data_IF_172982872136
#
_entry.id   IF_172982872136
#
_cell.length_a   1.000
_cell.length_b   1.000
_cell.length_c   1.000
_cell.angle_alpha   90.00
_cell.angle_beta   90.00
_cell.angle_gamma   90.00
#
_symmetry.space_group_name_H-M   'P 1'
#
loop_
_entity.id
_entity.type
_entity.pdbx_description
1 polymer ?
#
# COMPACT_ATOMS: atom_id res chain seq x y z
N UNK A 1 -23.39 -15.47 -25.87
CA UNK A 1 -23.21 -16.40 -24.70
C UNK A 1 -22.25 -15.47 -24.25
N UNK A 2 -22.85 -14.97 -22.87
CA UNK A 2 -22.28 -14.22 -21.67
C UNK A 2 -20.54 -14.31 -21.88
N UNK A 3 -19.85 -13.65 -22.06
CA UNK A 3 -18.00 -13.49 -21.81
C UNK A 3 -18.50 -13.72 -20.21
N UNK A 4 -18.65 -14.82 -19.58
CA UNK A 4 -18.74 -15.21 -17.77
C UNK A 4 -17.49 -14.75 -17.59
N UNK A 5 -17.03 -13.69 -16.54
CA UNK A 5 -15.56 -13.05 -16.04
C UNK A 5 -15.53 -14.46 -15.59
N UNK A 6 -14.62 -15.20 -15.88
CA UNK A 6 -13.83 -15.97 -14.84
C UNK A 6 -12.68 -15.65 -14.40
N UNK A 7 -13.02 -15.17 -13.41
CA UNK A 7 -12.21 -14.82 -12.23
C UNK A 7 -11.10 -15.72 -11.75
N UNK A 8 -9.91 -15.23 -12.11
CA UNK A 8 -8.65 -16.05 -11.33
C UNK A 8 -8.41 -15.81 -9.81
N UNK A 9 -9.41 -16.32 -9.07
CA UNK A 9 -9.04 -16.16 -7.79
C UNK A 9 -7.57 -16.75 -7.21
N UNK A 10 -6.80 -17.19 -7.69
CA UNK A 10 -5.82 -17.36 -7.61
C UNK A 10 -4.78 -16.24 -7.59
N UNK A 11 -5.03 -15.56 -8.91
CA UNK A 11 -4.16 -14.61 -9.42
C UNK A 11 -4.43 -13.33 -8.27
N UNK A 12 -5.96 -13.17 -8.15
CA UNK A 12 -5.98 -12.40 -7.75
C UNK A 12 -5.16 -11.83 -6.28
N UNK A 13 -5.27 -13.70 -5.43
CA UNK A 13 -5.15 -13.85 -4.07
C UNK A 13 -3.42 -13.41 -4.24
N UNK A 14 -2.79 -13.90 -4.76
CA UNK A 14 -1.44 -13.84 -5.69
C UNK A 14 -1.09 -12.59 -5.73
N UNK A 15 -1.51 -11.62 -6.09
CA UNK A 15 -1.20 -10.11 -6.21
C UNK A 15 -1.83 -9.64 -5.19
N UNK A 16 -3.35 -9.63 -4.34
CA UNK A 16 -2.90 -9.01 -3.25
C UNK A 16 -1.82 -9.28 -2.16
N UNK A 17 -1.20 -10.30 -1.99
CA UNK A 17 -0.29 -10.88 -1.10
C UNK A 17 1.25 -10.10 -1.67
N UNK A 18 1.73 -10.25 -2.90
CA UNK A 18 2.28 -9.38 -3.66
C UNK A 18 2.51 -7.66 -2.60
N UNK A 19 0.92 -7.40 -3.31
CA UNK A 19 1.49 -5.95 -3.10
C UNK A 19 1.08 -5.55 -1.42
N UNK A 20 0.89 -6.28 -0.70
CA UNK A 20 1.01 -6.22 0.87
C UNK A 20 2.12 -6.14 1.06
N UNK A 21 3.06 -7.28 0.31
CA UNK A 21 4.78 -7.47 0.85
C UNK A 21 5.41 -6.46 0.28
N UNK A 22 5.16 -5.70 -0.81
CA UNK A 22 5.90 -4.95 -1.34
C UNK A 22 5.45 -3.59 -0.22
N UNK A 23 4.32 -3.38 -0.59
CA UNK A 23 4.05 -2.12 0.96
C UNK A 23 4.95 -2.23 1.95
N UNK A 24 4.74 -3.54 2.75
CA UNK A 24 5.27 -3.72 3.72
C UNK A 24 7.14 -3.31 3.57
N UNK A 25 7.79 -3.77 2.87
CA UNK A 25 8.71 -3.69 2.26
C UNK A 25 9.05 -2.14 2.22
N UNK A 26 8.24 -1.18 1.11
CA UNK A 26 8.39 0.37 1.11
C UNK A 26 8.31 1.11 1.94
N UNK A 27 7.70 0.93 3.07
CA UNK A 27 7.10 1.54 4.29
C UNK A 27 8.47 0.83 5.01
N UNK A 28 9.08 0.07 5.61
CA UNK A 28 10.31 -0.40 6.08
C UNK A 28 11.36 0.47 5.64
N UNK A 29 11.78 0.37 4.04
CA UNK A 29 12.96 1.08 3.68
C UNK A 29 12.51 2.67 3.19
N UNK A 30 11.59 3.15 3.68
CA UNK A 30 11.02 4.82 3.56
C UNK A 30 11.70 4.91 5.28
N UNK A 31 11.07 4.31 5.93
CA UNK A 31 11.81 4.31 7.36
C UNK A 31 12.81 5.07 7.60
N UNK A 32 13.91 3.69 7.15
CA UNK A 32 15.51 4.04 7.29
C UNK A 32 15.62 5.01 6.34
N UNK A 33 15.36 4.97 5.08
CA UNK A 33 15.84 6.23 4.36
C UNK A 33 15.29 7.58 5.36
N UNK A 34 14.27 7.58 5.94
CA UNK A 34 14.36 9.11 6.69
C UNK A 34 14.88 9.14 8.04
N UNK A 35 15.35 7.53 8.42
CA UNK A 35 16.68 8.41 10.17
C UNK A 35 17.10 8.53 9.53
N UNK A 36 18.47 7.43 8.07
CA UNK A 36 19.54 8.33 7.39
C UNK A 36 19.09 9.67 6.87
N UNK A 37 18.27 10.06 6.23
CA UNK A 37 18.41 11.36 5.80
C UNK A 37 18.80 12.41 7.32
N UNK A 38 17.89 12.29 8.23
CA UNK A 38 17.62 13.29 9.23
C UNK A 38 18.59 13.72 9.91
N UNK A 39 19.96 11.98 9.74
CA UNK A 39 20.91 12.45 10.54
C UNK A 39 21.46 13.12 9.55
N UNK A 40 21.71 13.28 8.49
CA UNK A 40 22.77 14.89 8.02
C UNK A 40 22.25 16.16 8.01
N UNK A 41 20.66 16.19 8.80
CA UNK A 41 20.33 18.12 9.29
C UNK A 41 21.33 17.97 10.34
N UNK A 42 21.55 17.00 11.71
CA UNK A 42 21.88 17.35 12.48
C UNK A 42 23.49 18.31 12.73
N UNK A 43 24.26 18.38 12.48
CA UNK A 43 25.19 19.10 12.43
C UNK A 43 24.83 20.62 12.08
N UNK A 44 23.87 20.97 11.06
CA UNK A 44 23.02 22.25 11.13
C UNK A 44 22.32 22.91 11.75
N UNK A 45 22.35 23.95 12.73
CA UNK A 45 21.55 24.35 13.61
C UNK A 45 22.33 24.95 15.15
N UNK A 46 23.15 24.51 15.36
CA UNK A 46 24.00 24.74 16.76
C UNK A 46 24.98 25.85 16.84
N UNK A 47 25.81 26.13 15.93
CA UNK A 47 26.60 26.71 16.00
C UNK A 47 26.90 28.50 15.82
N UNK A 48 26.22 28.74 14.71
CA UNK A 48 25.82 29.93 14.58
C UNK A 48 24.15 30.58 13.85
N UNK A 49 24.17 31.89 13.64
CA UNK A 49 22.91 32.04 12.54
C UNK A 49 23.03 31.52 11.09
N UNK A 50 23.75 31.34 10.85
CA UNK A 50 23.95 30.57 9.17
C UNK A 50 23.74 29.25 9.28
N UNK A 51 23.99 28.43 10.51
CA UNK A 51 23.66 27.24 10.78
C UNK A 51 22.40 26.67 11.14
N UNK A 52 21.70 27.86 12.02
CA UNK A 52 20.70 27.91 11.94
C UNK A 52 19.40 27.81 11.25
N UNK A 53 19.96 28.72 9.73
CA UNK A 53 19.49 29.19 9.23
C UNK A 53 18.71 27.74 7.96
N UNK A 54 20.50 27.14 7.78
CA UNK A 54 20.49 25.59 6.97
C UNK A 54 19.82 25.04 7.58
N UNK A 55 19.41 24.72 9.07
CA UNK A 55 19.09 23.84 9.42
C UNK A 55 17.52 23.72 9.14
N UNK A 56 16.86 25.25 9.60
CA UNK A 56 15.61 25.44 9.04
C UNK A 56 15.23 25.07 7.54
N UNK A 57 15.87 25.65 6.91
CA UNK A 57 15.72 25.14 5.13
C UNK A 57 15.72 23.95 5.13
N UNK A 58 16.82 22.76 5.71
CA UNK A 58 16.10 21.20 5.62
C UNK A 58 15.20 21.05 6.56
N UNK A 59 15.04 21.03 7.89
CA UNK A 59 13.89 20.82 8.54
C UNK A 59 12.49 20.91 7.59
N UNK A 60 12.61 22.08 6.37
CA UNK A 60 11.50 21.82 5.82
C UNK A 60 11.24 21.45 4.61
N UNK A 61 12.10 20.97 4.07
CA UNK A 61 12.58 20.38 3.18
C UNK A 61 12.08 18.56 3.41
N UNK A 62 12.89 18.41 4.13
CA UNK A 62 12.92 16.78 5.26
C UNK A 62 11.61 16.66 5.42
N UNK A 63 10.56 17.95 5.80
CA UNK A 63 8.80 17.61 6.12
C UNK A 63 8.03 17.51 4.82
N UNK A 64 8.56 18.25 3.66
CA UNK A 64 7.68 17.53 2.15
C UNK A 64 8.22 16.49 2.00
N UNK A 65 9.46 16.01 1.94
CA UNK A 65 9.44 15.08 1.85
C UNK A 65 9.16 13.64 2.17
N UNK A 66 8.89 14.18 3.45
CA UNK A 66 8.21 12.61 4.34
C UNK A 66 6.89 12.98 4.25
N UNK A 67 5.85 14.12 3.83
CA UNK A 67 4.90 14.07 3.84
C UNK A 67 4.56 13.33 2.25
N UNK A 68 5.17 13.47 1.45
CA UNK A 68 5.05 13.11 0.24
C UNK A 68 5.12 11.29 0.01
N UNK A 69 5.66 10.78 0.96
CA UNK A 69 6.15 9.50 0.48
C UNK A 69 5.08 8.82 1.75
N UNK A 70 4.82 9.33 3.02
CA UNK A 70 3.92 9.09 3.17
C UNK A 70 2.37 9.21 3.01
N UNK A 71 2.14 10.33 2.16
CA UNK A 71 0.67 9.67 1.54
C UNK A 71 0.96 9.08 0.14
N UNK A 72 1.78 8.57 -0.24
CA UNK A 72 2.21 7.60 -1.45
C UNK A 72 1.55 6.32 -0.81
N UNK A 73 2.00 5.69 0.76
CA UNK A 73 2.65 4.62 1.14
C UNK A 73 0.81 4.51 1.66
N UNK A 74 0.08 5.46 2.04
CA UNK A 74 -0.90 5.28 2.52
C UNK A 74 -2.15 5.23 1.11
N UNK A 75 -1.94 5.64 0.26
CA UNK A 75 -2.93 5.53 -1.04
C UNK A 75 -2.58 3.75 -1.37
N UNK A 76 -1.42 3.48 -1.16
CA UNK A 76 -1.38 2.13 -1.12
C UNK A 76 -1.77 1.00 -0.08
N UNK A 77 -1.82 1.41 0.78
CA UNK A 77 -2.42 0.59 2.21
C UNK A 77 -4.06 0.35 2.10
N UNK A 78 -4.47 0.38 1.11
CA UNK A 78 -6.59 0.07 0.97
C UNK A 78 -6.74 -0.73 -0.22
N UNK A 79 -5.43 -0.86 -1.05
CA UNK A 79 -5.57 -1.71 -2.01
C UNK A 79 -5.42 -3.52 -2.01
N UNK A 80 -4.37 -3.77 -1.31
CA UNK A 80 -4.19 -5.36 -0.58
C UNK A 80 -5.46 -5.94 -0.06
N UNK A 81 -6.22 -4.73 0.41
CA UNK A 81 -7.21 -4.74 1.19
C UNK A 81 -8.71 -5.45 0.28
N UNK A 82 -8.56 -4.29 -0.11
CA UNK A 82 -9.60 -4.49 -1.29
C UNK A 82 -9.50 -5.93 -2.48
N UNK A 83 -8.28 -6.23 -2.83
CA UNK A 83 -8.39 -6.95 -3.71
C UNK A 83 -8.36 -8.47 -2.95
N UNK A 84 -8.24 -8.41 -1.50
CA UNK A 84 -8.73 -9.31 -0.84
C UNK A 84 -9.85 -9.45 -0.65
N UNK A 85 -10.96 -8.84 -0.20
CA UNK A 85 -12.17 -8.83 0.00
C UNK A 85 -12.72 -9.05 -1.68
N UNK A 86 -12.37 -8.24 -2.25
CA UNK A 86 -12.80 -8.80 -3.48
C UNK A 86 -12.68 -10.11 -3.83
N UNK A 87 -11.77 -11.02 -3.68
CA UNK A 87 -11.69 -11.75 -4.07
C UNK A 87 -12.00 -13.06 -3.19
N UNK A 88 -12.82 -12.54 -2.17
CA UNK A 88 -13.45 -13.16 -0.78
C UNK A 88 -15.02 -13.58 -1.54
N UNK A 89 -15.55 -12.23 -1.65
CA UNK A 89 -16.92 -11.98 -1.69
C UNK A 89 -17.38 -12.53 -3.08
N UNK A 90 -16.49 -12.59 -4.15
CA UNK A 90 -16.68 -13.14 -5.43
C UNK A 90 -16.89 -14.45 -5.19
N UNK A 91 -15.78 -14.94 -4.69
CA UNK A 91 -15.72 -16.70 -4.61
C UNK A 91 -17.50 -17.46 -3.84
N UNK A 92 -17.85 -16.33 -2.45
CA UNK A 92 -19.05 -16.91 -1.79
C UNK A 92 -20.29 -16.26 -3.00
N UNK A 93 -20.15 -15.48 -3.80
CA UNK A 93 -21.09 -15.20 -4.84
C UNK A 93 -21.14 -16.45 -5.63
N UNK A 94 -19.85 -17.17 -6.55
CA UNK A 94 -19.80 -18.02 -7.01
C UNK A 94 -20.40 -19.54 -6.66
N UNK A 95 -19.79 -19.63 -5.54
CA UNK A 95 -20.73 -21.13 -4.56
C UNK A 95 -22.05 -21.12 -4.59
N UNK A 96 -22.81 -19.98 -3.98
CA UNK A 96 -24.52 -19.41 -4.09
C UNK A 96 -24.83 -19.71 -5.40
N UNK A 97 -24.27 -19.30 -6.35
CA UNK A 97 -24.66 -19.62 -7.67
C UNK A 97 -24.98 -20.80 -8.15
N UNK A 98 -23.64 -21.41 -8.15
CA UNK A 98 -23.40 -23.19 -7.89
C UNK A 98 -24.69 -23.92 -7.40
N UNK A 99 -24.59 -23.68 -5.97
CA UNK A 99 -25.53 -24.27 -4.99
C UNK A 99 -27.32 -23.99 -5.66
N UNK A 100 -27.43 -22.76 -6.28
CA UNK A 100 -28.83 -22.52 -6.87
C UNK A 100 -29.08 -23.12 -8.34
N UNK A 101 -27.80 -23.28 -9.04
CA UNK A 101 -28.03 -24.17 -10.38
C UNK A 101 -28.46 -25.21 -9.80
N UNK A 102 -27.81 -26.19 -9.05
CA UNK A 102 -27.81 -27.80 -8.85
C UNK A 102 -28.93 -27.88 -8.07
N UNK A 103 -29.88 -27.21 -7.51
CA UNK A 103 -31.42 -27.21 -6.75
C UNK A 103 -32.16 -27.17 -7.77
N UNK A 104 -31.92 -26.23 -9.00
CA UNK A 104 -32.98 -25.94 -10.01
C UNK A 104 -33.21 -27.22 -11.15
N UNK A 105 -31.62 -27.99 -11.06
CA UNK A 105 -31.56 -29.33 -12.08
C UNK A 105 -31.92 -30.60 -11.51
N UNK A 106 -32.03 -30.70 -10.45
CA UNK A 106 -32.51 -31.67 -9.65
C UNK A 106 -34.23 -31.95 -9.57
N UNK A 107 -34.94 -31.18 -9.86
CA UNK A 107 -36.24 -30.76 -10.59
C UNK A 107 -37.38 -31.59 -11.76
#
# INVERSE_FOLDING_TARGET
MEDELELDYAQCRRSGEGLANTHAQASAQIQTFFEEVKSYGQPWGMNNAVGQAIGMCYDMAFGLINDCFQSNLDDYTGYPEGLQFMTADYRSAEAESVAVIDKSVKV
#
